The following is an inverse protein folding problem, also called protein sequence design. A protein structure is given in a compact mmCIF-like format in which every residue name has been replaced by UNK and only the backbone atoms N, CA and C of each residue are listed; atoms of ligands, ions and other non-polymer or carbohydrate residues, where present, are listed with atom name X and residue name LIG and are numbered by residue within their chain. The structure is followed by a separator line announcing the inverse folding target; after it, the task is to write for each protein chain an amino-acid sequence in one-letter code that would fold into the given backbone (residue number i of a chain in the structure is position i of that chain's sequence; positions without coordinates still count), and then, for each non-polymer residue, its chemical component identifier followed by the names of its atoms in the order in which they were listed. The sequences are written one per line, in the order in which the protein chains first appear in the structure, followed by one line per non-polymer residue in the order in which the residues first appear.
data_IF_557227392011
#
_entry.id   IF_557227392011
#
_cell.length_a   1.000
_cell.length_b   1.000
_cell.length_c   1.000
_cell.angle_alpha   90.00
_cell.angle_beta   90.00
_cell.angle_gamma   90.00
#
_symmetry.space_group_name_H-M   'P 1'
#
loop_
_entity.id
_entity.type
_entity.pdbx_description
1 polymer ?
#
# COMPACT_ATOMS: atom_id res chain seq x y z
N UNK A 1 -15.74 2.07 15.34
CA UNK A 1 -15.04 1.78 14.11
C UNK A 1 -16.18 1.96 12.78
N UNK A 2 -16.81 2.86 12.38
CA UNK A 2 -17.44 2.68 11.19
C UNK A 2 -16.77 3.25 9.56
N UNK A 3 -15.64 3.16 9.54
CA UNK A 3 -14.62 4.02 8.87
C UNK A 3 -13.96 3.53 8.12
N UNK A 4 -14.04 2.27 8.32
CA UNK A 4 -12.92 1.40 7.32
C UNK A 4 -13.70 0.59 6.64
N UNK A 5 -13.64 0.08 5.13
CA UNK A 5 -14.67 -0.80 4.33
C UNK A 5 -15.71 -1.17 4.49
N UNK A 6 -16.29 -1.05 4.49
CA UNK A 6 -17.89 -0.91 4.69
C UNK A 6 -18.77 0.26 3.45
N UNK A 7 -19.31 -0.19 2.44
CA UNK A 7 -19.95 0.21 1.60
C UNK A 7 -21.69 0.81 2.50
N UNK A 8 -21.37 1.82 3.14
CA UNK A 8 -22.66 2.40 3.53
C UNK A 8 -22.97 3.31 3.21
N UNK A 9 -24.42 3.49 2.77
CA UNK A 9 -24.98 4.64 2.67
C UNK A 9 -26.33 5.24 3.21
N UNK A 10 -26.39 6.75 4.00
CA UNK A 10 -27.29 6.34 4.59
C UNK A 10 -28.13 8.54 4.04
N UNK A 11 -29.11 8.42 4.22
CA UNK A 11 -29.56 9.57 3.87
C UNK A 11 -29.61 10.68 5.21
N UNK A 12 -29.24 10.35 6.35
CA UNK A 12 -29.16 11.75 7.10
C UNK A 12 -27.51 10.75 8.38
N UNK A 13 -26.97 11.84 8.79
CA UNK A 13 -25.54 11.49 9.03
C UNK A 13 -25.61 12.18 10.05
N UNK A 14 -25.69 11.66 11.20
CA UNK A 14 -25.33 12.35 12.81
C UNK A 14 -23.59 12.55 13.43
N UNK A 15 -22.81 13.37 13.32
CA UNK A 15 -21.65 13.20 13.16
C UNK A 15 -21.16 14.08 14.94
N UNK A 16 -20.42 13.43 15.74
CA UNK A 16 -19.44 14.58 16.33
C UNK A 16 -18.81 15.32 15.68
N UNK A 17 -18.53 16.89 15.88
CA UNK A 17 -17.06 17.38 15.56
C UNK A 17 -15.91 16.78 15.66
N UNK A 18 -15.36 16.85 14.60
CA UNK A 18 -13.88 16.15 14.30
C UNK A 18 -13.32 16.96 13.48
N UNK A 19 -11.90 16.72 13.20
CA UNK A 19 -11.06 17.28 12.15
C UNK A 19 -11.78 17.32 10.37
N UNK A 20 -11.67 18.43 9.72
CA UNK A 20 -12.07 18.65 8.45
C UNK A 20 -12.42 17.34 7.55
N UNK A 21 -11.25 16.78 7.27
CA UNK A 21 -10.90 15.31 6.78
C UNK A 21 -11.79 14.07 7.41
N UNK A 22 -11.95 13.75 8.41
CA UNK A 22 -12.53 13.06 9.33
C UNK A 22 -14.03 13.25 8.48
N UNK A 23 -14.83 14.91 8.84
CA UNK A 23 -15.89 15.33 8.75
C UNK A 23 -16.25 15.19 6.76
N UNK A 24 -15.27 14.95 5.82
CA UNK A 24 -15.50 15.04 4.64
C UNK A 24 -15.88 13.46 4.36
N UNK A 25 -14.89 13.15 4.93
CA UNK A 25 -14.84 11.71 4.85
C UNK A 25 -16.53 10.55 5.34
N UNK A 26 -17.23 11.30 6.27
CA UNK A 26 -18.34 10.88 7.06
C UNK A 26 -19.25 10.98 6.00
N UNK A 27 -19.23 12.48 5.20
CA UNK A 27 -20.23 12.99 4.33
C UNK A 27 -19.89 11.86 3.02
N UNK A 28 -18.89 11.90 2.81
CA UNK A 28 -18.75 10.71 1.68
C UNK A 28 -19.60 9.18 1.65
N UNK A 29 -20.32 8.90 2.73
CA UNK A 29 -21.20 7.89 2.97
C UNK A 29 -22.82 8.46 3.17
N UNK A 30 -22.96 10.45 3.16
CA UNK A 30 -24.28 10.72 3.06
C UNK A 30 -24.63 10.80 1.63
N UNK A 31 -25.87 10.08 0.97
CA UNK A 31 -26.38 9.73 0.03
C UNK A 31 -25.08 9.99 -1.02
N UNK A 32 -24.65 8.36 -0.89
CA UNK A 32 -23.34 8.07 -1.67
C UNK A 32 -23.93 7.72 -3.11
N UNK A 33 -25.06 7.14 -3.13
CA UNK A 33 -25.55 6.43 -4.33
C UNK A 33 -26.48 7.15 -5.17
N UNK A 34 -27.02 8.74 -4.63
CA UNK A 34 -27.67 9.95 -5.60
C UNK A 34 -29.19 9.01 -5.09
N UNK A 35 -29.54 8.68 -4.44
CA UNK A 35 -30.71 8.18 -3.99
C UNK A 35 -31.77 9.10 -4.11
N UNK A 36 -31.56 10.56 -3.55
CA UNK A 36 -32.05 12.15 -3.53
C UNK A 36 -31.15 12.80 -3.87
N UNK A 37 -31.97 14.18 -4.08
CA UNK A 37 -31.46 15.38 -4.51
C UNK A 37 -30.26 15.50 -3.54
N UNK A 38 -30.33 15.41 -2.64
CA UNK A 38 -29.23 15.90 -1.17
C UNK A 38 -29.39 14.97 0.37
N UNK A 39 -28.44 14.65 0.45
CA UNK A 39 -28.25 14.07 1.76
C UNK A 39 -28.39 15.30 3.06
N UNK A 40 -28.77 14.99 4.23
CA UNK A 40 -28.68 15.55 5.45
C UNK A 40 -27.29 15.56 6.43
N UNK A 41 -26.60 16.56 6.99
CA UNK A 41 -25.68 16.18 8.02
C UNK A 41 -25.64 16.80 8.93
N UNK A 42 -26.15 16.19 10.00
CA UNK A 42 -25.54 17.30 11.26
C UNK A 42 -24.57 17.07 12.26
N UNK A 43 -24.07 17.90 13.03
CA UNK A 43 -22.41 17.90 13.81
C UNK A 43 -22.98 18.62 15.01
N UNK A 44 -22.92 17.77 15.92
CA UNK A 44 -23.16 17.65 16.94
C UNK A 44 -21.79 18.11 17.79
N UNK A 45 -21.53 19.34 18.73
CA UNK A 45 -20.08 20.00 19.38
C UNK A 45 -20.25 19.85 20.96
N UNK A 46 -20.22 18.76 20.90
CA UNK A 46 -19.56 18.73 22.81
C UNK A 46 -18.45 18.61 23.16
N UNK A 47 -18.17 19.05 24.13
CA UNK A 47 -16.87 19.30 24.66
C UNK A 47 -16.97 18.07 25.37
N UNK A 48 -16.37 17.15 24.85
CA UNK A 48 -16.13 15.59 25.42
C UNK A 48 -14.40 15.16 25.14
N UNK A 49 -13.97 14.71 26.08
CA UNK A 49 -12.35 13.93 25.88
C UNK A 49 -12.37 13.22 24.43
N UNK A 50 -12.15 13.70 23.80
CA UNK A 50 -11.82 13.39 22.43
C UNK A 50 -10.80 12.93 22.17
N UNK A 51 -10.78 11.99 21.02
CA UNK A 51 -9.69 11.34 20.60
C UNK A 51 -8.65 12.13 19.07
N UNK A 52 -9.56 13.69 18.89
CA UNK A 52 -9.15 14.53 18.38
C UNK A 52 -8.64 15.53 18.92
N UNK A 53 -7.43 16.27 18.73
CA UNK A 53 -6.97 17.71 19.19
C UNK A 53 -7.83 18.84 19.00
N UNK A 54 -8.42 19.36 20.04
CA UNK A 54 -9.04 20.25 20.34
C UNK A 54 -8.67 21.72 19.27
N UNK A 55 -7.38 21.79 18.37
CA UNK A 55 -7.32 23.15 17.84
C UNK A 55 -7.27 22.66 16.47
N UNK A 56 -7.78 21.38 16.29
CA UNK A 56 -7.84 20.90 14.49
C UNK A 56 -9.49 21.60 14.41
N UNK A 57 -10.42 20.81 15.81
CA UNK A 57 -11.65 20.65 16.14
C UNK A 57 -12.19 22.25 15.89
N UNK A 58 -11.38 23.04 16.59
CA UNK A 58 -12.11 24.97 16.41
C UNK A 58 -11.60 25.36 14.86
N UNK A 59 -11.10 24.74 13.92
CA UNK A 59 -10.42 25.18 12.71
C UNK A 59 -12.03 24.91 11.88
N UNK A 60 -11.65 23.73 12.12
CA UNK A 60 -13.08 23.00 11.90
C UNK A 60 -14.48 23.19 11.58
N UNK A 61 -15.28 23.98 13.18
CA UNK A 61 -15.89 24.75 13.29
C UNK A 61 -16.14 25.83 13.02
N UNK A 62 -15.09 26.50 12.96
CA UNK A 62 -15.42 27.63 12.25
C UNK A 62 -15.12 27.89 10.37
N UNK A 63 -15.29 26.70 10.19
CA UNK A 63 -15.36 26.65 9.02
C UNK A 63 -16.31 26.48 8.36
N UNK A 64 -17.17 25.33 9.46
CA UNK A 64 -18.51 24.65 8.63
C UNK A 64 -19.26 25.83 9.18
N UNK A 65 -19.39 26.86 10.14
CA UNK A 65 -19.88 27.89 10.53
C UNK A 65 -20.40 29.06 9.27
N UNK A 66 -19.89 29.47 8.64
CA UNK A 66 -19.82 29.96 7.97
C UNK A 66 -20.45 29.24 6.16
N UNK A 67 -20.69 27.87 6.28
CA UNK A 67 -21.39 27.13 5.32
C UNK A 67 -22.80 26.69 6.25
N UNK A 68 -22.99 26.77 7.09
CA UNK A 68 -24.21 26.20 8.00
C UNK A 68 -25.57 26.79 7.08
N UNK A 69 -26.37 25.39 6.62
CA UNK A 69 -27.67 25.47 6.01
C UNK A 69 -27.39 25.48 4.33
N UNK A 70 -26.07 25.53 4.03
CA UNK A 70 -25.79 25.44 2.28
C UNK A 70 -25.18 23.81 1.86
N UNK A 71 -25.84 23.60 0.39
CA UNK A 71 -25.67 22.59 0.20
C UNK A 71 -23.85 22.38 -0.33
N UNK A 72 -23.48 21.72 0.06
CA UNK A 72 -21.97 21.18 -0.43
C UNK A 72 -21.87 20.40 -1.17
N UNK A 73 -21.39 20.40 -2.26
CA UNK A 73 -21.01 19.88 -3.37
C UNK A 73 -19.76 19.02 -3.60
N UNK A 74 -19.00 18.21 -3.94
CA UNK A 74 -17.73 17.73 -4.09
C UNK A 74 -16.79 18.47 -4.31
N UNK A 75 -16.95 19.97 -5.38
CA UNK A 75 -16.19 20.78 -5.27
C UNK A 75 -15.70 21.58 -3.87
N UNK A 76 -16.94 22.12 -3.28
CA UNK A 76 -16.91 22.88 -2.26
C UNK A 76 -16.45 21.98 -1.04
N UNK A 77 -16.60 20.64 -0.89
CA UNK A 77 -15.68 19.88 -0.04
C UNK A 77 -13.99 19.79 0.14
N UNK A 78 -14.10 19.99 -1.13
CA UNK A 78 -12.65 19.99 -1.69
C UNK A 78 -11.99 21.32 -1.03
N UNK A 79 -12.47 22.30 -1.63
CA UNK A 79 -11.94 23.84 -1.50
C UNK A 79 -12.11 23.62 0.10
N UNK A 80 -13.20 23.41 1.33
CA UNK A 80 -12.93 23.23 2.87
C UNK A 80 -11.71 22.82 3.25
N UNK A 81 -11.44 21.37 2.60
CA UNK A 81 -10.47 21.11 3.03
C UNK A 81 -8.94 22.12 2.65
N UNK A 82 -8.96 22.10 1.62
CA UNK A 82 -7.67 23.26 0.89
C UNK A 82 -7.62 24.28 2.00
N UNK A 83 -8.69 24.66 2.46
CA UNK A 83 -8.71 25.94 3.47
C UNK A 83 -8.38 25.48 4.87
N UNK A 84 -9.06 24.47 5.09
CA UNK A 84 -8.09 23.73 6.65
C UNK A 84 -6.60 23.50 6.55
N UNK A 85 -6.25 22.69 5.90
CA UNK A 85 -5.04 22.51 5.89
C UNK A 85 -3.81 23.84 5.68
N UNK A 86 -5.04 25.10 5.40
CA UNK A 86 -3.89 26.35 5.36
C UNK A 86 -3.72 26.94 5.90
N UNK A 87 -4.60 26.49 7.24
CA UNK A 87 -4.43 27.29 8.65
C UNK A 87 -2.99 26.66 8.93
N UNK A 88 -2.33 27.78 9.84
CA UNK A 88 -1.08 27.75 10.37
C UNK A 88 -1.24 26.99 11.34
N UNK A 89 -2.52 27.05 12.35
CA UNK A 89 -2.51 26.00 13.47
C UNK A 89 -2.42 24.32 13.26
N UNK A 90 -3.04 24.20 11.83
CA UNK A 90 -3.53 22.62 11.16
C UNK A 90 -1.98 22.32 10.83
N UNK A 91 -1.34 23.26 10.02
CA UNK A 91 0.07 23.03 9.35
C UNK A 91 1.21 22.60 10.08
N UNK A 92 1.13 23.50 11.24
CA UNK A 92 2.25 23.00 12.27
C UNK A 92 2.00 21.93 13.20
N UNK A 93 0.87 21.30 13.09
CA UNK A 93 0.37 20.24 14.26
C UNK A 93 0.93 18.91 13.54
N UNK A 94 0.36 18.93 11.77
CA UNK A 94 0.73 17.85 10.97
C UNK A 94 2.46 18.15 10.86
N UNK A 95 2.88 18.97 10.37
CA UNK A 95 4.57 19.50 10.81
C UNK A 95 5.09 18.84 11.67
N UNK A 96 4.62 18.65 13.27
CA UNK A 96 5.03 18.56 14.45
C UNK A 96 5.10 17.07 14.80
N UNK A 97 4.27 16.50 14.42
CA UNK A 97 3.36 14.47 14.31
C UNK A 97 4.34 14.50 13.09
N UNK A 98 4.45 14.88 11.83
CA UNK A 98 5.32 13.83 11.19
C UNK A 98 6.97 13.87 11.96
N UNK A 99 7.59 14.69 12.08
CA UNK A 99 8.57 14.98 13.20
C UNK A 99 8.64 13.91 14.11
N UNK A 100 7.64 13.90 14.58
CA UNK A 100 7.92 12.97 16.18
C UNK A 100 8.01 11.65 15.75
N UNK A 101 6.91 11.13 14.33
CA UNK A 101 7.15 9.85 13.53
C UNK A 101 8.46 9.65 13.38
N UNK A 102 9.16 10.30 12.42
CA UNK A 102 10.41 10.33 11.93
C UNK A 102 11.11 9.61 13.21
N UNK A 103 11.56 10.67 14.30
CA UNK A 103 12.18 10.36 15.26
C UNK A 103 11.88 9.31 15.65
N UNK A 104 10.69 8.74 15.84
CA UNK A 104 10.25 7.01 16.43
C UNK A 104 10.84 5.98 15.40
N UNK A 105 10.81 6.37 14.12
CA UNK A 105 11.20 5.27 13.38
C UNK A 105 12.70 5.10 13.12
N UNK A 106 14.04 6.43 12.87
CA UNK A 106 14.87 6.36 13.25
C UNK A 106 14.79 5.95 14.71
N UNK A 107 14.59 5.48 15.77
CA UNK A 107 14.35 4.89 17.03
C UNK A 107 14.32 3.21 16.65
N UNK A 108 13.37 3.20 16.16
CA UNK A 108 13.09 2.05 16.15
C UNK A 108 14.09 1.04 15.17
N UNK A 109 14.71 1.94 14.43
CA UNK A 109 15.47 1.33 13.07
C UNK A 109 17.17 1.55 13.70
N UNK A 110 17.40 1.86 14.97
CA UNK A 110 18.49 2.15 15.21
C UNK A 110 19.87 2.83 14.66
N UNK A 111 19.03 3.60 13.47
CA UNK A 111 18.95 4.46 12.44
C UNK A 111 19.54 6.54 13.11
N UNK A 112 19.90 6.27 14.88
CA UNK A 112 20.18 7.71 15.13
C UNK A 112 21.03 9.18 14.94
N UNK A 113 21.67 7.92 14.48
CA UNK A 113 23.25 8.86 13.59
C UNK A 113 23.58 9.05 12.21
N UNK A 114 22.51 8.53 11.33
CA UNK A 114 22.82 8.58 10.04
C UNK A 114 22.33 10.04 9.44
N UNK A 115 22.45 10.52 8.98
CA UNK A 115 22.19 12.04 8.38
C UNK A 115 21.33 12.01 7.04
N UNK A 116 21.19 10.31 6.17
CA UNK A 116 20.95 9.98 5.09
C UNK A 116 19.63 9.78 4.89
N UNK A 117 18.88 9.24 6.17
CA UNK A 117 17.68 8.58 6.47
C UNK A 117 16.89 10.09 6.87
N UNK A 118 16.03 10.43 6.18
CA UNK A 118 14.89 11.40 6.46
C UNK A 118 13.64 10.58 6.01
N UNK A 119 12.54 11.23 7.13
CA UNK A 119 11.13 10.71 7.12
C UNK A 119 10.89 10.78 5.19
N UNK A 120 10.95 11.70 4.67
CA UNK A 120 10.74 11.95 3.13
C UNK A 120 10.99 11.08 2.02
N UNK A 121 12.42 10.87 2.65
CA UNK A 121 13.20 9.82 1.83
C UNK A 121 12.74 8.40 2.45
N UNK A 122 12.34 8.37 3.18
CA UNK A 122 11.45 6.72 3.47
C UNK A 122 10.43 6.98 3.09
N UNK A 123 9.45 7.68 3.00
CA UNK A 123 7.94 8.04 2.52
C UNK A 123 7.91 7.63 0.91
N UNK A 124 9.37 8.90 0.26
CA UNK A 124 8.98 8.86 -1.08
C UNK A 124 10.30 8.25 -1.91
N UNK A 125 11.18 7.93 -0.88
CA UNK A 125 12.08 6.92 -1.80
C UNK A 125 12.03 5.36 -1.63
N UNK A 126 11.94 4.56 -0.23
CA UNK A 126 11.55 3.89 -0.05
C UNK A 126 10.38 3.16 0.56
N UNK A 127 9.30 3.51 0.42
CA UNK A 127 7.82 3.51 0.51
C UNK A 127 7.47 3.49 -0.95
N UNK A 128 6.37 2.45 -1.19
CA UNK A 128 5.74 1.99 -2.46
C UNK A 128 4.90 3.24 -2.65
N UNK A 129 4.50 4.87 -2.29
CA UNK A 129 4.10 5.39 -2.41
C UNK A 129 4.41 6.17 -3.84
N UNK A 130 5.53 6.24 -4.32
CA UNK A 130 6.09 6.41 -5.36
C UNK A 130 5.15 6.21 -6.87
N UNK A 131 4.15 5.31 -5.99
CA UNK A 131 3.41 4.63 -7.29
C UNK A 131 1.88 4.95 -7.17
N UNK A 132 1.43 6.28 -6.53
CA UNK A 132 0.28 6.82 -6.51
C UNK A 132 0.05 7.67 -7.58
N UNK A 133 -0.90 7.30 -8.34
CA UNK A 133 -1.47 7.80 -9.32
C UNK A 133 -2.26 8.91 -9.50
N UNK A 134 -2.31 10.12 -10.03
CA UNK A 134 -3.67 10.36 -9.52
C UNK A 134 -4.98 9.93 -10.67
N UNK A 135 -4.94 8.76 -11.23
CA UNK A 135 -6.32 8.55 -12.04
C UNK A 135 -6.41 6.56 -11.43
N UNK A 136 -7.85 6.78 -11.09
CA UNK A 136 -8.45 5.85 -10.54
C UNK A 136 -8.26 4.58 -11.49
N UNK A 137 -7.52 4.84 -13.27
CA UNK A 137 -7.52 3.72 -13.77
C UNK A 137 -5.68 3.29 -13.63
N UNK A 138 -4.97 4.05 -13.59
CA UNK A 138 -3.13 4.12 -13.35
C UNK A 138 -3.58 3.28 -12.29
N UNK A 139 -4.39 3.94 -11.09
CA UNK A 139 -3.83 3.21 -9.99
C UNK A 139 -4.57 1.54 -9.95
N UNK A 140 -5.25 1.46 -10.77
CA UNK A 140 -5.90 0.52 -11.16
C UNK A 140 -4.81 -0.95 -12.35
N UNK A 141 -4.35 0.02 -12.43
CA UNK A 141 -3.11 -0.67 -13.32
C UNK A 141 -1.80 -1.09 -12.37
N UNK A 142 -1.89 -0.44 -11.06
CA UNK A 142 -0.36 -0.30 -10.21
C UNK A 142 -0.77 -1.25 -9.33
N UNK A 143 -2.24 -1.27 -8.74
CA UNK A 143 -3.24 -2.10 -7.43
C UNK A 143 -3.65 -3.35 -8.33
N UNK A 144 -3.70 -3.40 -9.13
CA UNK A 144 -4.06 -4.98 -9.90
C UNK A 144 -2.70 -5.50 -10.56
N UNK A 145 -1.71 -4.65 -10.10
CA UNK A 145 -0.39 -5.02 -9.99
C UNK A 145 0.61 -5.49 -8.67
N UNK A 146 -0.33 -5.80 -7.92
CA UNK A 146 0.14 -6.08 -6.25
C UNK A 146 0.25 -8.00 -6.53
N UNK A 147 1.61 -8.05 -6.30
CA UNK A 147 2.13 -9.32 -7.06
C UNK A 147 2.12 -10.36 -6.65
N UNK A 148 1.39 -11.55 -6.78
CA UNK A 148 1.20 -12.54 -6.25
C UNK A 148 2.72 -13.03 -6.50
N UNK A 149 3.96 -12.83 -5.39
CA UNK A 149 4.85 -13.32 -6.22
C UNK A 149 4.81 -15.05 -6.08
N UNK A 150 5.38 -15.16 -7.03
CA UNK A 150 5.61 -17.06 -7.21
C UNK A 150 6.72 -17.18 -5.78
N UNK A 151 6.32 -18.37 -4.57
CA UNK A 151 7.00 -18.87 -4.17
C UNK A 151 8.26 -20.14 -4.65
N UNK A 152 9.40 -20.02 -5.36
CA UNK A 152 9.78 -20.93 -5.91
C UNK A 152 11.07 -21.73 -5.74
N UNK A 153 11.80 -22.65 -5.66
CA UNK A 153 12.82 -23.27 -5.40
C UNK A 153 13.90 -23.62 -6.43
N UNK A 154 15.08 -23.53 -5.67
CA UNK A 154 15.90 -24.12 -7.25
C UNK A 154 16.54 -25.51 -6.82
N UNK A 155 16.45 -25.84 -8.55
CA UNK A 155 16.09 -27.80 -8.68
C UNK A 155 17.64 -28.12 -7.99
N UNK A 156 18.50 -26.99 -7.50
CA UNK A 156 20.07 -27.51 -6.48
C UNK A 156 19.67 -27.59 -5.36
N UNK A 157 19.11 -26.52 -4.74
CA UNK A 157 18.52 -26.57 -3.17
C UNK A 157 17.51 -28.10 -2.75
N UNK A 158 16.69 -27.75 -3.72
CA UNK A 158 15.32 -29.18 -3.72
C UNK A 158 16.21 -30.68 -3.51
N UNK A 159 17.10 -30.62 -4.16
CA UNK A 159 17.77 -32.49 -4.15
C UNK A 159 18.86 -32.10 -3.05
N UNK A 160 19.59 -31.45 -2.72
CA UNK A 160 20.77 -30.86 -1.59
C UNK A 160 19.82 -30.83 -0.40
N UNK A 161 18.63 -30.55 -0.01
CA UNK A 161 17.47 -30.98 1.04
C UNK A 161 16.71 -32.02 0.80
N UNK A 162 16.50 -32.63 0.07
CA UNK A 162 15.66 -34.02 -0.37
C UNK A 162 15.63 -34.74 0.86
N UNK A 163 16.72 -35.47 1.41
CA UNK A 163 17.45 -36.35 1.97
C UNK A 163 17.25 -35.85 3.80
N UNK A 164 16.98 -34.49 4.11
CA UNK A 164 17.20 -34.19 5.55
C UNK A 164 15.90 -34.82 6.23
N UNK A 165 15.85 -34.93 7.40
CA UNK A 165 14.77 -35.04 8.57
C UNK A 165 13.67 -34.01 8.22
N UNK A 166 13.95 -32.30 8.30
CA UNK A 166 13.36 -31.86 8.29
C UNK A 166 13.19 -30.52 6.83
N UNK A 167 12.95 -31.70 5.62
CA UNK A 167 12.98 -30.74 4.50
C UNK A 167 12.23 -29.69 4.13
N UNK A 168 11.22 -30.49 4.36
CA UNK A 168 9.68 -29.06 4.60
C UNK A 168 10.29 -27.67 5.05
N UNK A 169 10.66 -27.45 5.78
CA UNK A 169 11.43 -26.41 6.59
C UNK A 169 12.25 -25.72 6.20
N UNK A 170 13.49 -26.81 5.46
CA UNK A 170 14.69 -26.27 4.67
C UNK A 170 14.10 -26.09 3.39
N UNK A 171 12.99 -26.39 2.46
CA UNK A 171 11.96 -25.79 1.42
C UNK A 171 11.43 -24.49 1.35
N UNK A 172 11.18 -24.04 2.46
CA UNK A 172 10.37 -23.18 2.85
C UNK A 172 11.73 -21.68 3.30
N UNK A 173 12.85 -22.22 3.83
CA UNK A 173 13.76 -21.22 4.13
C UNK A 173 14.64 -21.06 2.51
N UNK A 174 14.60 -22.06 1.77
CA UNK A 174 15.57 -22.12 0.60
C UNK A 174 14.57 -20.89 -0.71
N UNK A 175 13.60 -21.45 -0.41
CA UNK A 175 12.92 -20.98 -1.39
C UNK A 175 12.71 -19.40 -1.75
N UNK A 176 12.68 -18.83 -3.10
CA UNK A 176 13.20 -17.52 -3.56
C UNK A 176 11.37 -16.86 -3.69
N UNK A 177 11.30 -15.52 -3.66
CA UNK A 177 10.42 -15.11 -4.21
C UNK A 177 10.62 -14.35 -5.80
N UNK A 178 9.81 -15.28 -6.70
CA UNK A 178 9.69 -14.13 -8.36
C UNK A 178 8.82 -13.50 -8.61
N UNK A 179 9.06 -12.55 -9.08
CA UNK A 179 8.12 -11.48 -9.74
C UNK A 179 7.36 -12.18 -10.88
N UNK A 180 6.18 -12.16 -11.32
CA UNK A 180 5.08 -12.44 -12.12
C UNK A 180 6.10 -12.18 -13.49
N UNK A 181 6.63 -11.34 -13.58
CA UNK A 181 6.83 -10.89 -15.47
C UNK A 181 8.03 -12.33 -15.54
N UNK A 182 9.61 -12.88 -14.46
CA UNK A 182 10.50 -13.11 -14.21
C UNK A 182 9.42 -14.73 -14.46
N UNK A 183 8.06 -14.99 -13.85
CA UNK A 183 7.45 -16.51 -13.73
C UNK A 183 6.76 -16.24 -15.08
N UNK A 184 6.33 -15.77 -16.01
CA UNK A 184 5.50 -15.86 -17.11
C UNK A 184 6.65 -16.44 -18.21
N UNK A 185 8.22 -15.73 -18.18
CA UNK A 185 9.21 -15.73 -18.58
C UNK A 185 9.63 -16.96 -18.41
N UNK A 186 9.86 -17.61 -17.44
CA UNK A 186 10.40 -19.03 -17.08
C UNK A 186 8.93 -19.65 -17.34
N UNK A 187 8.17 -20.12 -16.96
CA UNK A 187 7.14 -20.42 -17.75
C UNK A 187 6.88 -20.35 -19.33
N UNK A 188 7.00 -19.57 -20.23
CA UNK A 188 7.21 -20.19 -21.24
C UNK A 188 8.44 -20.57 -22.10
N UNK A 189 9.47 -21.19 -21.07
CA UNK A 189 10.56 -21.52 -21.37
C UNK A 189 10.44 -23.05 -20.91
N UNK A 190 8.87 -23.59 -20.30
CA UNK A 190 9.10 -24.70 -19.75
C UNK A 190 10.11 -25.23 -18.53
N UNK A 191 10.30 -23.87 -17.87
CA UNK A 191 11.28 -24.42 -16.90
C UNK A 191 11.05 -24.72 -15.42
N UNK A 192 9.62 -25.11 -15.67
CA UNK A 192 9.63 -24.93 -13.97
C UNK A 192 8.47 -26.65 -14.37
N UNK A 193 9.02 -27.70 -12.84
CA UNK A 193 8.25 -28.11 -12.77
C UNK A 193 7.45 -28.36 -11.23
N UNK A 194 6.58 -29.31 -10.81
CA UNK A 194 5.95 -29.20 -9.58
C UNK A 194 6.35 -30.59 -8.49
N UNK A 195 6.95 -30.93 -7.56
CA UNK A 195 6.81 -31.52 -6.90
C UNK A 195 7.35 -31.73 -5.30
N UNK A 196 6.66 -32.40 -4.55
CA UNK A 196 6.39 -32.28 -3.19
C UNK A 196 5.59 -30.84 -3.16
N UNK A 197 4.75 -30.21 -3.69
CA UNK A 197 4.11 -29.49 -3.33
C UNK A 197 5.23 -27.71 -3.81
N UNK A 198 5.89 -28.13 -4.38
CA UNK A 198 7.07 -26.83 -4.12
C UNK A 198 7.00 -26.99 -6.10
N UNK A 199 7.07 -25.33 -6.15
CA UNK A 199 7.27 -25.24 -7.74
C UNK A 199 8.57 -25.00 -7.55
N UNK A 200 9.16 -25.58 -9.00
CA UNK A 200 10.92 -26.00 -8.90
C UNK A 200 11.03 -25.39 -10.12
N UNK A 201 12.49 -24.74 -10.04
CA UNK A 201 13.16 -24.22 -11.44
C UNK A 201 14.10 -25.00 -11.71
N UNK A 202 13.76 -25.49 -12.92
CA UNK A 202 14.93 -26.47 -13.78
C UNK A 202 16.47 -25.48 -13.50
N UNK A 203 17.31 -26.80 -13.53
CA UNK A 203 18.77 -26.02 -13.54
C UNK A 203 18.91 -25.59 -14.68
N UNK A 204 20.13 -24.76 -14.82
CA UNK A 204 20.40 -24.02 -16.29
C UNK A 204 19.07 -22.54 -16.17
N UNK A 205 18.07 -22.48 -16.24
CA UNK A 205 17.30 -21.29 -16.14
C UNK A 205 17.44 -20.29 -15.74
N UNK A 206 18.34 -20.03 -14.74
CA UNK A 206 18.41 -19.21 -13.77
C UNK A 206 20.11 -19.16 -13.01
N UNK A 207 20.76 -18.22 -12.29
CA UNK A 207 21.97 -17.91 -11.86
C UNK A 207 21.47 -17.04 -10.77
N UNK A 208 22.24 -17.08 -9.45
CA UNK A 208 21.77 -16.16 -8.50
C UNK A 208 23.36 -15.30 -8.61
N UNK A 209 22.96 -14.15 -8.72
CA UNK A 209 23.65 -12.82 -8.58
C UNK A 209 23.74 -12.15 -7.11
N UNK A 210 24.94 -12.02 -6.53
CA UNK A 210 25.55 -11.38 -4.94
C UNK A 210 24.95 -9.90 -4.93
N UNK A 211 24.86 -9.23 -5.91
CA UNK A 211 24.22 -7.71 -6.23
C UNK A 211 22.90 -7.61 -6.50
N UNK A 212 22.02 -8.51 -7.59
CA UNK A 212 21.11 -8.32 -7.98
C UNK A 212 19.92 -9.45 -7.91
N UNK A 213 20.37 -10.31 -7.00
CA UNK A 213 19.56 -11.90 -6.75
C UNK A 213 19.24 -12.58 -8.11
N UNK A 214 18.02 -13.41 -8.08
CA UNK A 214 18.15 -14.14 -9.46
C UNK A 214 18.18 -13.74 -10.94
N UNK A 215 18.89 -13.96 -11.78
CA UNK A 215 19.07 -13.56 -13.06
C UNK A 215 18.43 -14.67 -14.00
N UNK A 216 18.48 -14.32 -14.80
CA UNK A 216 17.73 -15.30 -16.31
C UNK A 216 19.40 -15.77 -16.81
N UNK A 217 19.76 -16.94 -17.34
CA UNK A 217 21.20 -16.95 -18.13
C UNK A 217 20.71 -16.19 -19.53
N UNK A 218 21.73 -16.26 -20.43
CA UNK A 218 21.95 -15.41 -21.25
C UNK A 218 20.99 -16.61 -22.55
N UNK A 219 20.58 -15.16 -23.74
CA UNK A 219 19.60 -15.82 -24.40
C UNK A 219 20.12 -16.77 -25.30
N UNK A 220 21.39 -17.22 -25.62
CA UNK A 220 21.80 -18.12 -26.11
C UNK A 220 22.12 -19.08 -25.20
N UNK A 221 22.37 -19.43 -23.81
CA UNK A 221 21.94 -20.47 -22.57
C UNK A 221 20.67 -21.37 -22.70
N UNK A 222 19.88 -20.23 -23.19
CA UNK A 222 18.08 -20.50 -22.76
C UNK A 222 17.94 -21.30 -24.29
N UNK A 223 18.00 -20.65 -25.07
CA UNK A 223 17.72 -21.28 -26.69
C UNK A 223 17.77 -22.40 -26.73
N UNK A 224 19.48 -23.35 -26.15
CA UNK A 224 20.05 -24.54 -26.23
C UNK A 224 18.73 -25.22 -24.92
N UNK A 225 18.83 -24.87 -23.72
CA UNK A 225 17.97 -25.50 -22.70
C UNK A 225 16.52 -26.04 -23.95
N UNK A 226 16.12 -24.50 -24.15
CA UNK A 226 14.73 -24.81 -24.92
C UNK A 226 14.78 -25.89 -25.58
N UNK A 227 15.30 -26.32 -26.38
CA UNK A 227 15.61 -27.48 -27.89
C UNK A 227 15.71 -28.42 -26.66
N UNK A 228 16.62 -28.59 -25.74
CA UNK A 228 16.87 -30.07 -25.74
C UNK A 228 15.83 -30.29 -24.95
N UNK A 229 15.06 -29.61 -24.42
CA UNK A 229 13.79 -30.32 -24.09
C UNK A 229 12.58 -30.16 -24.40
N UNK A 230 12.05 -30.38 -25.70
CA UNK A 230 11.57 -30.29 -27.10
C UNK A 230 11.87 -31.63 -27.55
N UNK A 231 13.08 -32.28 -27.29
CA UNK A 231 13.27 -33.26 -27.98
C UNK A 231 13.61 -34.83 -27.62
N UNK A 232 13.41 -34.51 -26.36
CA UNK A 232 12.94 -36.09 -25.22
C UNK A 232 10.97 -35.94 -24.67
#
# INVERSE_FOLDING_TARGET
MVEISLDLDFEVIISDLAPMDAIIQRMGRCNRHDHREYGEFYIFDEENEDVYKEQLKKVTKKILQQHKGKILSMKDRKQLLDFYYKDDSVEKDYINEFKESEKEIMEIYGLINSSELNGENIMFKFDTYLNIVDSKIEASKLFRKIDQNAKVLLEEDYYNSKDKPNKNKEYNMCSIQISKGMFYKLQNLNAFYVEDGFLIIKQGFCKYDQFVGLRLNSKQELEELTIGNIIL
#
